data_IF_898138535976
#
_entry.id   IF_898138535976
#
_cell.length_a   1.000
_cell.length_b   1.000
_cell.length_c   1.000
_cell.angle_alpha   90.00
_cell.angle_beta   90.00
_cell.angle_gamma   90.00
#
_symmetry.space_group_name_H-M   'P 1'
#
loop_
_entity.id
_entity.type
_entity.pdbx_description
1 polymer ?
#
# COMPACT_ATOMS: atom_id res chain seq x y z
N UNK A 1 5.53 25.08 12.83
CA UNK A 1 5.44 24.69 13.59
C UNK A 1 5.69 24.64 14.25
N UNK A 2 6.08 24.50 14.50
CA UNK A 2 6.28 24.38 14.85
C UNK A 2 6.57 23.22 15.69
N UNK A 3 7.01 23.13 15.86
CA UNK A 3 7.43 22.30 16.14
C UNK A 3 7.86 21.90 16.90
N UNK A 4 7.74 22.05 17.15
CA UNK A 4 8.39 21.07 17.64
C UNK A 4 9.11 20.40 18.46
N UNK A 5 9.28 19.79 18.18
CA UNK A 5 9.88 19.53 18.27
C UNK A 5 10.40 18.55 18.92
N UNK A 6 10.19 18.16 19.94
CA UNK A 6 11.14 17.90 20.19
C UNK A 6 11.24 17.14 20.58
N UNK A 7 11.69 16.48 21.47
CA UNK A 7 11.70 16.01 21.75
C UNK A 7 11.93 14.47 22.26
N UNK A 8 11.86 14.38 22.28
CA UNK A 8 12.20 13.55 22.67
C UNK A 8 12.63 12.55 23.24
N UNK A 9 12.20 12.35 23.25
CA UNK A 9 12.29 11.31 23.92
C UNK A 9 12.55 10.86 23.84
N UNK A 10 12.83 10.42 23.70
CA UNK A 10 12.82 9.58 24.44
C UNK A 10 12.71 8.24 24.13
N UNK A 11 12.50 8.38 24.68
CA UNK A 11 12.95 6.38 25.00
C UNK A 11 11.43 6.25 23.82
N UNK A 12 10.92 7.03 23.16
CA UNK A 12 10.27 6.44 22.75
C UNK A 12 10.48 6.10 21.67
N UNK A 13 10.85 5.63 20.73
CA UNK A 13 11.51 5.28 19.67
C UNK A 13 10.62 5.74 18.48
N UNK A 14 9.91 6.86 18.14
CA UNK A 14 8.89 7.00 17.34
C UNK A 14 9.46 7.76 16.50
N UNK A 15 9.93 7.19 15.32
CA UNK A 15 10.53 7.77 14.37
C UNK A 15 9.60 8.93 13.77
N UNK A 16 10.77 10.16 13.78
CA UNK A 16 10.00 11.37 13.24
C UNK A 16 9.15 11.55 12.11
N UNK A 17 9.46 10.55 11.09
CA UNK A 17 9.36 10.39 9.75
C UNK A 17 7.53 9.83 9.93
N UNK A 18 7.79 8.53 10.64
CA UNK A 18 6.23 7.75 10.86
C UNK A 18 5.71 8.96 11.68
N UNK A 19 5.79 9.65 12.76
CA UNK A 19 5.05 10.63 13.48
C UNK A 19 4.55 11.54 12.40
N UNK A 20 5.36 12.16 11.30
CA UNK A 20 5.05 12.96 10.15
C UNK A 20 3.79 12.68 9.77
N UNK A 21 3.58 11.30 8.88
CA UNK A 21 2.81 10.51 8.35
C UNK A 21 1.55 10.21 9.21
N UNK A 22 1.42 9.89 10.39
CA UNK A 22 0.62 9.57 10.97
C UNK A 22 0.02 10.37 10.76
N UNK A 23 -0.05 11.95 10.96
CA UNK A 23 -0.29 13.12 11.44
C UNK A 23 -0.72 13.74 10.22
N UNK A 24 0.00 13.42 8.76
CA UNK A 24 -0.63 13.83 7.72
C UNK A 24 -0.30 12.68 6.82
N UNK A 25 -1.14 11.87 6.36
CA UNK A 25 -1.50 10.93 5.69
C UNK A 25 -0.80 10.88 4.10
N UNK A 26 -0.49 10.57 3.62
CA UNK A 26 -0.13 10.48 2.00
C UNK A 26 -0.43 9.32 1.32
N UNK A 27 -0.96 9.30 0.70
CA UNK A 27 -1.72 10.12 -0.52
C UNK A 27 -2.85 10.87 0.82
N UNK A 28 -3.95 11.78 0.40
CA UNK A 28 -4.66 12.08 1.07
C UNK A 28 -5.63 10.89 1.34
N UNK A 29 -6.61 10.90 2.52
CA UNK A 29 -7.50 9.33 2.46
C UNK A 29 -8.47 10.11 1.35
N UNK A 30 -8.81 8.35 0.98
CA UNK A 30 -10.08 8.56 0.06
C UNK A 30 -10.92 7.07 0.38
N UNK A 31 -12.07 7.56 0.81
CA UNK A 31 -13.23 7.05 0.82
C UNK A 31 -13.85 6.09 -0.40
N UNK A 32 -13.41 6.09 -1.86
CA UNK A 32 -14.31 5.49 -2.69
C UNK A 32 -13.15 5.06 -3.74
N UNK A 33 -13.30 3.73 -4.02
CA UNK A 33 -12.84 3.28 -5.03
C UNK A 33 -13.74 2.48 -6.13
N UNK A 34 -14.69 3.07 -6.07
CA UNK A 34 -16.19 2.62 -6.86
C UNK A 34 -15.58 2.50 -8.33
N UNK A 35 -14.60 4.14 -8.48
CA UNK A 35 -14.38 4.31 -10.23
C UNK A 35 -13.47 3.25 -10.57
N UNK A 36 -12.41 3.06 -9.62
CA UNK A 36 -11.21 2.20 -10.36
C UNK A 36 -11.36 0.88 -10.47
N UNK A 37 -12.52 0.36 -9.26
CA UNK A 37 -13.12 -0.66 -9.54
C UNK A 37 -13.52 -0.86 -11.05
N UNK A 38 -14.63 -0.01 -11.12
CA UNK A 38 -15.14 -0.47 -12.65
C UNK A 38 -14.10 -0.24 -13.39
N UNK A 39 -13.49 0.83 -13.76
CA UNK A 39 -12.67 0.84 -14.56
C UNK A 39 -11.68 -0.36 -14.88
N UNK A 40 -11.40 -1.28 -13.98
CA UNK A 40 -10.22 -2.15 -14.16
C UNK A 40 -10.73 -3.23 -14.33
N UNK A 41 -12.19 -3.23 -14.31
CA UNK A 41 -13.50 -4.49 -14.48
C UNK A 41 -12.53 -4.83 -15.93
N UNK A 42 -11.90 -4.63 -16.67
CA UNK A 42 -11.59 -4.78 -18.24
C UNK A 42 -10.59 -5.73 -18.34
N UNK A 43 -10.91 -6.96 -18.63
CA UNK A 43 -9.25 -7.67 -18.85
C UNK A 43 -8.52 -7.37 -19.97
N UNK A 44 -9.10 -6.66 -20.28
CA UNK A 44 -7.67 -6.27 -21.67
C UNK A 44 -6.94 -5.48 -20.92
N UNK A 45 -7.30 -4.23 -20.08
CA UNK A 45 -6.76 -3.39 -19.64
C UNK A 45 -5.84 -4.16 -18.73
N UNK A 46 -6.45 -4.84 -18.20
CA UNK A 46 -5.39 -5.77 -17.05
C UNK A 46 -4.31 -6.37 -17.44
N UNK A 47 -4.66 -7.27 -18.89
CA UNK A 47 -3.48 -7.80 -19.48
C UNK A 47 -2.64 -6.61 -19.93
N UNK A 48 -2.84 -5.57 -20.70
CA UNK A 48 -2.10 -4.85 -21.28
C UNK A 48 -1.36 -4.46 -20.34
N UNK A 49 -1.67 -4.19 -19.02
CA UNK A 49 -0.70 -3.84 -17.75
C UNK A 49 0.67 -4.69 -17.74
N UNK A 50 -0.40 -5.87 -17.34
CA UNK A 50 0.78 -6.88 -16.69
C UNK A 50 2.10 -7.22 -18.09
N UNK A 51 1.77 -6.52 -19.39
CA UNK A 51 2.12 -7.25 -20.39
C UNK A 51 3.44 -5.42 -20.31
N UNK A 52 3.11 -4.81 -20.03
CA UNK A 52 4.12 -3.47 -19.58
C UNK A 52 5.49 -3.87 -18.57
N UNK A 53 4.79 -4.82 -17.66
CA UNK A 53 5.86 -5.21 -16.54
C UNK A 53 6.94 -6.42 -17.25
N UNK A 54 6.09 -7.10 -17.67
CA UNK A 54 6.80 -8.80 -17.90
C UNK A 54 5.78 -9.07 -19.47
N UNK A 55 6.92 -8.62 -21.04
CA UNK A 55 6.41 -8.16 -22.19
C UNK A 55 6.17 -9.75 -22.81
N UNK A 56 6.99 -10.90 -22.50
CA UNK A 56 7.57 -12.03 -23.11
C UNK A 56 6.77 -13.49 -21.78
N UNK A 57 6.02 -13.20 -20.86
CA UNK A 57 5.65 -14.19 -20.00
C UNK A 57 4.25 -14.22 -20.26
N UNK A 58 3.42 -15.38 -20.56
CA UNK A 58 2.07 -15.63 -20.42
C UNK A 58 1.34 -14.63 -19.16
N UNK A 59 0.25 -14.07 -19.43
CA UNK A 59 -0.62 -13.62 -18.60
C UNK A 59 -0.70 -14.47 -16.89
N UNK A 60 -0.31 -13.82 -16.20
CA UNK A 60 -1.11 -14.40 -14.86
C UNK A 60 -1.62 -12.98 -13.59
N UNK A 61 -2.97 -14.03 -13.35
CA UNK A 61 -3.60 -12.74 -12.53
C UNK A 61 -3.31 -12.97 -11.06
N UNK A 62 -3.06 -14.23 -11.06
CA UNK A 62 -2.74 -14.59 -9.21
C UNK A 62 -1.63 -13.87 -8.69
N UNK A 63 -0.97 -12.85 -9.03
CA UNK A 63 0.21 -12.30 -8.52
C UNK A 63 0.26 -11.86 -7.17
N UNK A 64 1.50 -11.71 -6.57
CA UNK A 64 1.87 -11.67 -4.98
C UNK A 64 1.97 -10.22 -5.34
N UNK A 65 1.39 -9.13 -4.92
CA UNK A 65 2.09 -8.14 -5.17
C UNK A 65 2.28 -7.50 -3.46
N UNK A 66 3.37 -6.19 -3.47
CA UNK A 66 3.64 -5.46 -2.30
C UNK A 66 3.25 -4.44 -2.70
N UNK A 67 2.76 -3.65 -1.75
CA UNK A 67 2.57 -1.92 -1.64
C UNK A 67 3.42 -1.20 -0.83
N UNK A 68 4.52 -0.87 -1.12
CA UNK A 68 5.27 -0.19 -0.04
C UNK A 68 4.96 0.96 0.03
N UNK A 69 4.79 1.42 1.35
CA UNK A 69 4.49 2.99 1.61
C UNK A 69 2.92 3.06 1.09
N UNK A 70 2.00 2.31 1.89
CA UNK A 70 0.84 2.10 0.77
C UNK A 70 -0.11 3.16 0.70
N UNK A 71 0.16 4.05 1.53
CA UNK A 71 -0.56 5.71 1.91
C UNK A 71 -1.94 4.62 2.64
N UNK A 72 -2.75 5.99 2.49
CA UNK A 72 -4.13 5.83 2.52
C UNK A 72 -4.96 5.07 1.97
N UNK A 73 -4.69 4.48 0.45
CA UNK A 73 -5.89 3.92 -0.50
C UNK A 73 -4.85 2.97 -1.48
N UNK A 74 -3.96 3.13 -1.61
CA UNK A 74 -2.94 2.51 -2.86
C UNK A 74 -3.33 0.88 -2.65
N UNK A 75 -3.18 0.43 -1.43
CA UNK A 75 -3.05 -1.48 -1.42
C UNK A 75 -4.54 -1.35 -1.53
N UNK A 76 -5.85 -0.98 -1.16
CA UNK A 76 -6.94 -0.95 -1.10
C UNK A 76 -7.22 -0.96 -2.83
N UNK A 77 -6.43 0.03 -3.23
CA UNK A 77 -6.64 -0.12 -5.49
C UNK A 77 -6.23 -1.17 -5.74
N UNK A 78 -5.20 -1.25 -5.89
CA UNK A 78 -4.67 -2.56 -6.48
C UNK A 78 -5.51 -4.35 -5.89
N UNK A 79 -5.76 -4.18 -4.74
CA UNK A 79 -6.40 -5.04 -4.51
C UNK A 79 -8.01 -5.11 -4.66
N UNK A 80 -8.53 -4.13 -4.93
CA UNK A 80 -9.84 -3.90 -5.98
C UNK A 80 -9.81 -4.37 -6.96
N UNK A 81 -8.95 -3.65 -7.87
CA UNK A 81 -8.67 -3.60 -8.95
C UNK A 81 -8.03 -5.13 -9.49
N UNK A 82 -7.54 -5.84 -8.79
CA UNK A 82 -7.12 -6.86 -9.27
C UNK A 82 -7.45 -8.26 -8.17
N UNK A 83 -8.76 -8.58 -8.14
CA UNK A 83 -9.31 -9.68 -7.04
C UNK A 83 -8.85 -10.78 -7.06
N UNK A 84 -7.88 -11.57 -8.13
CA UNK A 84 -7.55 -12.45 -7.91
C UNK A 84 -6.10 -12.65 -7.57
N UNK A 85 -5.30 -11.42 -7.08
CA UNK A 85 -3.89 -10.91 -6.88
C UNK A 85 -4.23 -11.41 -5.24
N UNK A 86 -2.70 -11.43 -4.44
CA UNK A 86 -2.50 -11.33 -3.26
C UNK A 86 -1.97 -9.80 -2.79
N UNK A 87 -2.19 -8.97 -2.04
CA UNK A 87 -1.57 -7.71 -2.15
C UNK A 87 -1.24 -7.04 -0.87
N UNK A 88 -0.44 -7.35 -0.57
CA UNK A 88 0.29 -6.88 0.91
C UNK A 88 0.32 -5.92 1.10
N UNK A 89 -0.29 -4.59 1.77
CA UNK A 89 0.27 -3.06 1.77
C UNK A 89 0.82 -3.18 3.19
N UNK A 90 2.01 -1.45 3.20
CA UNK A 90 2.56 -1.92 4.09
C UNK A 90 2.75 -0.51 4.72
N UNK A 91 3.03 0.18 5.68
CA UNK A 91 3.21 1.70 5.92
C UNK A 91 3.80 1.72 7.27
N UNK A 92 4.33 3.00 7.65
CA UNK A 92 4.90 3.12 8.76
C UNK A 92 3.35 4.25 9.72
N UNK A 93 3.12 4.47 9.15
CA UNK A 93 1.89 5.37 9.78
C UNK A 93 0.63 4.74 9.91
N UNK A 94 0.35 4.24 11.54
CA UNK A 94 -0.88 4.00 12.07
C UNK A 94 -2.17 4.53 11.21
N UNK A 95 -2.18 5.97 11.28
CA UNK A 95 -3.71 6.11 10.88
C UNK A 95 -3.62 5.92 8.97
N UNK A 96 -2.61 5.63 8.42
CA UNK A 96 -2.67 5.19 6.47
C UNK A 96 -3.07 3.70 6.93
N UNK A 97 -2.31 2.99 7.65
CA UNK A 97 -2.72 1.28 8.05
C UNK A 97 -4.75 1.45 8.15
N UNK A 98 -5.05 2.22 9.28
CA UNK A 98 -6.12 2.21 10.30
C UNK A 98 -7.02 2.74 8.67
N UNK A 99 -7.09 3.53 8.38
CA UNK A 99 -8.16 3.97 6.80
C UNK A 99 -7.85 2.71 5.78
N UNK A 100 -6.57 2.22 5.47
CA UNK A 100 -6.37 1.14 4.55
C UNK A 100 -7.27 -0.08 4.81
N UNK A 101 -7.28 -0.61 6.31
CA UNK A 101 -8.10 -1.29 7.24
C UNK A 101 -9.54 -1.33 6.73
N UNK A 102 -9.93 -0.09 7.04
CA UNK A 102 -11.53 0.17 6.85
C UNK A 102 -12.16 -0.19 5.45
N UNK A 103 -11.15 0.72 4.27
CA UNK A 103 -11.68 0.27 2.78
C UNK A 103 -11.28 -1.43 2.50
N UNK A 104 -10.53 -1.96 3.31
CA UNK A 104 -10.77 -3.61 3.20
C UNK A 104 -11.76 -3.82 3.42
N UNK A 105 -12.45 -3.25 4.91
CA UNK A 105 -13.58 -4.01 4.88
C UNK A 105 -14.79 -3.34 4.05
N UNK A 106 -14.82 -1.92 3.96
CA UNK A 106 -15.97 -1.76 2.99
C UNK A 106 -16.17 -2.18 1.75
N UNK A 107 -14.77 -3.01 1.20
CA UNK A 107 -14.83 -3.57 0.06
C UNK A 107 -14.75 -5.31 0.16
N UNK A 108 -15.00 -5.59 1.01
CA UNK A 108 -14.68 -7.09 1.16
C UNK A 108 -13.24 -7.59 0.62
N UNK A 109 -12.32 -7.06 0.86
CA UNK A 109 -10.78 -7.50 0.00
C UNK A 109 -10.16 -7.97 0.93
N UNK A 110 -10.44 -9.73 0.55
CA UNK A 110 -9.95 -10.82 1.27
C UNK A 110 -9.05 -10.76 0.93
N UNK A 111 -8.32 -10.05 -0.42
CA UNK A 111 -7.32 -10.50 -1.16
C UNK A 111 -6.37 -9.42 -0.52
N UNK A 112 -6.62 -8.76 0.63
CA UNK A 112 -5.74 -7.91 0.98
C UNK A 112 -4.97 -7.87 2.36
N UNK A 113 -3.98 -8.09 2.70
CA UNK A 113 -3.06 -8.05 4.17
C UNK A 113 -2.57 -6.06 4.26
N UNK A 114 -2.88 -6.42 5.54
CA UNK A 114 -2.92 -4.72 5.82
C UNK A 114 -1.39 -5.01 6.93
N UNK A 115 -0.46 -4.61 6.82
CA UNK A 115 0.64 -4.85 8.43
C UNK A 115 1.58 -2.78 8.58
N UNK A 116 1.83 -3.02 9.53
CA UNK A 116 2.98 -1.59 10.13
C UNK A 116 4.01 -2.02 10.37
N UNK A 117 4.55 -2.18 9.27
CA UNK A 117 6.26 -2.73 8.85
C UNK A 117 6.97 -1.83 8.09
N UNK A 118 8.15 -0.82 8.21
CA UNK A 118 8.91 0.02 7.90
C UNK A 118 9.89 -0.97 6.94
N UNK A 119 9.66 -0.30 5.84
CA UNK A 119 10.14 -1.02 4.25
C UNK A 119 11.46 -1.56 4.68
N UNK A 120 12.67 -1.37 5.54
CA UNK A 120 13.70 -1.86 5.76
C UNK A 120 13.68 -3.07 6.24
N UNK A 121 12.28 -3.40 7.15
CA UNK A 121 12.08 -5.17 7.35
C UNK A 121 10.97 -5.71 6.89
N UNK A 122 10.35 -5.53 5.26
CA UNK A 122 10.31 -6.34 4.43
C UNK A 122 10.93 -7.47 4.36
N UNK A 123 12.45 -7.53 4.19
CA UNK A 123 12.99 -9.40 4.23
C UNK A 123 12.41 -10.25 5.10
N UNK A 124 12.69 -9.68 6.38
CA UNK A 124 11.86 -10.30 7.55
C UNK A 124 10.18 -11.05 7.37
N UNK A 125 9.52 -10.55 6.36
CA UNK A 125 8.57 -11.02 6.38
C UNK A 125 8.76 -12.51 5.65
N UNK A 126 9.80 -12.95 4.90
CA UNK A 126 9.92 -14.29 4.29
C UNK A 126 8.87 -15.03 3.40
N UNK A 127 8.64 -14.02 2.77
CA UNK A 127 7.69 -13.79 1.53
C UNK A 127 8.57 -13.11 0.34
N UNK A 128 7.75 -14.06 -1.04
CA UNK A 128 8.78 -12.99 -2.42
C UNK A 128 7.38 -12.80 -2.99
N UNK A 129 7.38 -11.73 -3.66
CA UNK A 129 6.68 -11.08 -4.81
C UNK A 129 7.03 -10.77 -5.93
N UNK A 130 6.04 -11.09 -7.01
CA UNK A 130 5.95 -10.80 -7.66
C UNK A 130 6.33 -9.10 -8.58
N UNK A 131 5.31 -8.26 -7.95
CA UNK A 131 5.89 -6.57 -8.09
C UNK A 131 5.42 -6.46 -6.98
N UNK A 132 6.64 -5.01 -6.47
CA UNK A 132 6.48 -4.22 -5.31
C UNK A 132 6.14 -2.83 -5.94
N UNK A 133 5.28 -2.23 -5.68
CA UNK A 133 5.10 -1.31 -5.67
C UNK A 133 5.72 -0.15 -4.57
N UNK A 134 5.75 1.36 -4.99
CA UNK A 134 7.00 2.07 -3.92
C UNK A 134 5.94 3.44 -4.22
N UNK A 135 5.18 3.48 -3.81
CA UNK A 135 4.26 4.80 -3.85
C UNK A 135 4.91 5.81 -2.19
N UNK A 136 5.43 6.85 -2.31
CA UNK A 136 5.73 7.79 -1.16
C UNK A 136 6.37 7.21 -0.74
N UNK A 137 7.45 6.65 -0.41
CA UNK A 137 8.19 6.02 0.33
C UNK A 137 10.04 7.03 0.09
N UNK A 138 9.73 6.94 -1.27
CA UNK A 138 11.93 7.26 -1.27
C UNK A 138 11.94 8.21 -0.49
N UNK A 139 11.09 9.54 -0.96
CA UNK A 139 11.45 10.79 -0.80
C UNK A 139 11.11 10.68 1.27
N UNK A 140 11.19 9.88 1.93
CA UNK A 140 11.03 9.32 3.11
C UNK A 140 12.44 8.90 3.67
N UNK A 141 13.44 8.78 3.13
CA UNK A 141 14.41 8.14 3.36
C UNK A 141 15.52 8.63 3.60
#
# INVERSE_FOLDING_TARGET
>A
MTGDPVAPSTSDSSDPIQDFYTRHPYPPPVENLDRARDEWRDQNRQRAEFHLFWPERPYLADLEILVAGCGTWQAAKYAVCRPEARVVGIDVSLTSIEHTERLKQKYSLTNLEVRQVQIERVAEMGRDFDLIVWTGVLHAI
#
